data_IF_280113566018
#
_entry.id   IF_280113566018
#
_cell.length_a   1.000
_cell.length_b   1.000
_cell.length_c   1.000
_cell.angle_alpha   90.00
_cell.angle_beta   90.00
_cell.angle_gamma   90.00
#
_symmetry.space_group_name_H-M   'P 1'
#
loop_
_entity.id
_entity.type
_entity.pdbx_description
1 polymer ?
#
# COMPACT_ATOMS: atom_id res chain seq x y z
N UNK A 1 -4.07 -19.70 11.17
CA UNK A 1 -4.77 -18.94 12.05
C UNK A 1 -4.29 -17.75 11.56
N UNK A 2 -4.98 -16.73 11.58
CA UNK A 2 -3.93 -15.38 11.41
C UNK A 2 -3.65 -15.06 12.73
N UNK A 3 -2.39 -14.33 13.10
CA UNK A 3 -1.95 -13.53 14.03
C UNK A 3 -1.65 -12.09 14.35
N UNK A 4 -2.34 -12.15 13.04
CA UNK A 4 -2.30 -10.50 12.68
C UNK A 4 -3.57 -9.36 12.61
N UNK A 5 -3.71 -8.58 12.76
CA UNK A 5 -5.14 -7.78 12.55
C UNK A 5 -5.14 -6.64 11.05
N UNK A 6 -6.28 -6.38 10.41
CA UNK A 6 -5.83 -5.54 9.85
C UNK A 6 -5.14 -3.82 9.96
N UNK A 7 -5.48 -3.72 11.08
CA UNK A 7 -4.56 -2.65 11.76
C UNK A 7 -3.27 -2.70 11.52
N UNK A 8 -2.97 -4.01 12.23
CA UNK A 8 -1.33 -3.84 12.13
C UNK A 8 -0.82 -4.35 10.78
N UNK A 9 -1.75 -4.78 9.74
CA UNK A 9 -1.38 -4.96 8.13
C UNK A 9 -0.66 -3.19 7.81
N UNK A 10 -2.35 -2.65 8.21
CA UNK A 10 -1.83 -0.94 7.52
C UNK A 10 -0.85 -0.52 8.05
N UNK A 11 -0.55 -0.59 9.64
CA UNK A 11 0.51 0.50 10.27
C UNK A 11 1.88 -0.47 9.70
N UNK A 12 2.10 -1.45 9.01
CA UNK A 12 3.42 -2.00 8.60
C UNK A 12 3.27 -1.68 7.05
N UNK A 13 2.28 -1.53 6.62
CA UNK A 13 2.27 -0.90 5.21
C UNK A 13 2.98 0.38 5.10
N UNK A 14 2.27 1.42 6.15
CA UNK A 14 3.14 2.89 6.42
C UNK A 14 4.24 2.51 6.46
N UNK A 15 4.78 2.23 7.57
CA UNK A 15 6.16 1.87 7.55
C UNK A 15 6.86 2.19 6.30
N UNK A 16 6.44 0.75 5.96
CA UNK A 16 7.36 0.28 4.31
C UNK A 16 6.98 1.32 3.36
N UNK A 17 5.84 2.03 3.35
CA UNK A 17 5.93 3.18 2.52
C UNK A 17 7.11 4.49 2.58
N UNK A 18 6.85 4.94 4.14
CA UNK A 18 7.26 5.37 4.57
C UNK A 18 9.26 5.38 4.14
N UNK A 19 9.15 4.17 4.22
CA UNK A 19 11.15 3.67 4.00
C UNK A 19 11.57 4.43 2.76
N UNK A 20 10.43 4.03 2.18
CA UNK A 20 10.90 4.88 0.69
C UNK A 20 10.41 5.74 0.65
N UNK A 21 10.26 7.12 1.36
CA UNK A 21 10.07 8.41 1.23
C UNK A 21 8.72 8.50 0.59
N UNK A 22 7.50 7.60 0.78
CA UNK A 22 6.49 8.14 0.38
C UNK A 22 5.90 9.30 0.99
N UNK A 23 5.03 10.24 -0.01
CA UNK A 23 4.77 11.28 0.34
C UNK A 23 3.05 11.41 0.26
N UNK A 24 2.97 11.85 1.71
CA UNK A 24 1.07 11.74 1.92
C UNK A 24 0.50 10.75 2.33
N UNK A 25 1.06 10.05 3.22
CA UNK A 25 0.71 8.64 3.61
C UNK A 25 -0.52 8.91 3.95
N UNK A 26 -2.10 8.55 4.44
CA UNK A 26 -2.97 8.71 4.44
C UNK A 26 -3.55 6.47 5.03
N UNK A 27 -4.30 6.61 6.09
CA UNK A 27 -5.15 5.98 6.19
C UNK A 27 -6.54 6.45 6.38
N UNK A 28 -7.20 5.15 5.70
CA UNK A 28 -8.71 5.22 5.52
C UNK A 28 -9.55 4.14 6.04
N UNK A 29 -10.43 4.46 7.27
CA UNK A 29 -11.07 3.30 7.78
C UNK A 29 -12.39 3.20 6.93
N UNK A 30 -12.80 2.43 6.41
CA UNK A 30 -13.82 2.29 5.76
C UNK A 30 -14.68 0.86 6.21
N UNK A 31 -14.23 0.50 7.50
CA UNK A 31 -14.80 -0.76 7.91
C UNK A 31 -16.36 -0.31 7.54
N UNK A 32 -17.09 0.71 8.21
CA UNK A 32 -18.42 0.89 8.41
C UNK A 32 -19.32 1.14 6.89
N UNK A 33 -18.41 1.32 5.92
CA UNK A 33 -18.63 1.16 4.93
C UNK A 33 -18.53 0.72 3.84
N UNK A 34 -17.92 -0.24 4.04
CA UNK A 34 -17.13 -1.56 3.11
C UNK A 34 -17.63 -2.92 4.00
N UNK A 35 -18.34 -3.75 3.49
CA UNK A 35 -17.83 -5.71 4.44
C UNK A 35 -16.56 -6.06 3.31
N UNK A 36 -16.26 -5.73 2.25
CA UNK A 36 -14.75 -6.36 1.76
C UNK A 36 -13.39 -5.06 2.07
N UNK A 37 -12.98 -4.50 3.06
CA UNK A 37 -11.70 -4.48 3.50
C UNK A 37 -12.58 -2.86 4.56
N UNK A 38 -11.77 -3.46 5.23
CA UNK A 38 -11.32 -2.63 6.81
C UNK A 38 -10.74 -0.62 6.77
N UNK A 39 -9.45 -0.98 5.46
CA UNK A 39 -8.83 0.20 5.24
C UNK A 39 -8.06 0.46 3.95
N UNK A 40 -8.31 1.34 3.57
CA UNK A 40 -7.70 2.22 2.52
C UNK A 40 -6.15 2.39 3.11
N UNK A 41 -5.19 2.23 2.28
CA UNK A 41 -3.40 3.16 2.52
C UNK A 41 -3.37 3.42 1.26
N UNK A 42 -3.20 5.23 1.24
CA UNK A 42 -3.06 6.08 0.23
C UNK A 42 -1.87 6.54 0.34
N UNK A 43 -0.94 6.45 -0.82
CA UNK A 43 0.45 7.24 -0.51
C UNK A 43 0.95 7.49 -1.56
N UNK A 44 1.66 8.65 -2.17
CA UNK A 44 2.23 9.10 -3.28
C UNK A 44 3.88 9.00 -3.86
N UNK A 45 4.31 9.04 -4.59
CA UNK A 45 5.62 8.62 -5.19
C UNK A 45 5.74 9.74 -6.14
N UNK A 46 6.80 9.99 -6.54
CA UNK A 46 7.68 11.06 -7.44
C UNK A 46 7.59 10.74 -8.81
N UNK A 47 8.08 9.46 -9.14
CA UNK A 47 7.92 8.65 -10.11
C UNK A 47 7.89 7.54 -10.32
N UNK A 48 8.06 6.38 -11.24
CA UNK A 48 7.63 4.89 -11.71
C UNK A 48 8.80 4.55 -10.25
N UNK A 49 9.68 4.46 -10.88
CA UNK A 49 10.96 4.08 -10.08
C UNK A 49 10.22 4.33 -8.42
N UNK A 50 10.14 5.16 -7.95
CA UNK A 50 9.98 4.93 -6.71
C UNK A 50 8.69 5.16 -6.23
N UNK A 51 7.32 5.02 -7.08
CA UNK A 51 5.93 3.75 -6.91
C UNK A 51 6.09 2.60 -6.59
N UNK A 52 7.18 1.65 -7.63
CA UNK A 52 7.57 0.40 -7.55
C UNK A 52 8.25 -0.06 -6.74
N UNK A 53 9.03 0.78 -5.92
CA UNK A 53 9.92 0.45 -4.55
C UNK A 53 9.65 0.35 -3.79
N UNK A 54 8.44 1.35 -3.76
CA UNK A 54 7.40 1.43 -2.85
C UNK A 54 6.51 0.39 -2.57
N UNK A 55 5.96 -0.10 -3.99
CA UNK A 55 5.17 -1.06 -3.36
C UNK A 55 6.26 -2.66 -3.64
N UNK A 56 7.42 -2.76 -3.94
CA UNK A 56 7.77 -3.49 -3.87
C UNK A 56 8.13 -3.89 -1.87
N UNK A 57 8.73 -2.40 -1.27
CA UNK A 57 8.89 -3.04 -0.30
C UNK A 57 7.71 -3.23 0.74
N UNK A 58 6.41 -2.97 0.79
CA UNK A 58 5.11 -3.25 1.29
C UNK A 58 5.14 -4.82 0.73
N UNK A 59 5.59 -4.62 0.23
CA UNK A 59 5.02 -6.90 -0.32
C UNK A 59 6.77 -7.71 0.39
N UNK A 60 7.42 -6.72 0.46
CA UNK A 60 8.79 -7.81 1.33
C UNK A 60 8.36 -7.29 3.04
N UNK A 61 8.04 -6.34 3.60
CA UNK A 61 7.36 -6.39 4.55
C UNK A 61 6.75 -7.14 5.20
N UNK A 62 5.81 -7.32 4.32
CA UNK A 62 4.56 -7.73 4.68
C UNK A 62 4.94 -9.40 4.49
N UNK A 63 5.30 -10.07 3.99
CA UNK A 63 5.96 -11.30 3.28
C UNK A 63 6.83 -11.64 4.92
N UNK A 64 7.36 -10.91 5.19
CA UNK A 64 8.68 -11.22 5.92
C UNK A 64 8.00 -11.22 7.42
N UNK A 65 7.26 -10.07 7.55
CA UNK A 65 6.62 -9.71 9.32
C UNK A 65 5.43 -10.84 9.37
N UNK A 66 4.44 -11.10 8.48
CA UNK A 66 3.63 -11.27 8.68
C UNK A 66 2.89 -12.54 7.87
N UNK A 67 4.26 -12.99 7.01
CA UNK A 67 4.02 -14.45 6.06
C UNK A 67 2.63 -14.41 5.06
N UNK A 68 2.28 -12.67 4.87
CA UNK A 68 1.30 -12.38 3.69
C UNK A 68 1.32 -12.25 2.18
N UNK A 69 1.02 -11.96 1.78
CA UNK A 69 1.07 -12.06 0.36
C UNK A 69 -0.32 -11.50 -0.21
N UNK A 70 0.00 -10.14 -0.99
CA UNK A 70 -0.75 -9.79 -1.47
C UNK A 70 -2.07 -10.65 -2.45
N UNK A 71 -2.99 -10.55 -2.11
CA UNK A 71 -4.25 -11.21 -3.33
C UNK A 71 -4.26 -11.01 -4.63
N UNK A 72 -3.58 -9.71 -4.56
CA UNK A 72 -3.69 -9.06 -5.88
C UNK A 72 -2.93 -8.05 -6.23
N UNK A 73 -2.00 -7.60 -7.43
CA UNK A 73 -1.61 -6.23 -7.28
C UNK A 73 -1.45 -6.05 -9.01
N UNK A 74 -2.35 -4.63 -8.97
CA UNK A 74 -2.25 -4.03 -10.40
C UNK A 74 -1.59 -2.90 -10.86
N UNK A 75 -1.49 -2.84 -11.76
CA UNK A 75 -1.14 -1.49 -12.57
C UNK A 75 1.00 -1.19 -12.17
N UNK A 76 1.57 -2.01 -11.73
CA UNK A 76 2.64 -2.56 -11.38
C UNK A 76 3.55 -1.99 -12.18
N UNK A 77 3.96 -2.23 -13.51
CA UNK A 77 4.11 -1.89 -14.91
C UNK A 77 4.10 -0.55 -14.84
N UNK A 78 2.98 0.02 -15.18
CA UNK A 78 2.76 1.39 -15.83
C UNK A 78 3.18 2.41 -14.16
N UNK A 79 2.86 2.02 -13.26
CA UNK A 79 3.16 2.54 -11.71
C UNK A 79 2.39 4.14 -12.10
N UNK A 80 1.59 4.38 -12.64
CA UNK A 80 0.69 5.45 -12.19
C UNK A 80 0.00 5.42 -11.00
N UNK A 81 -0.69 4.04 -10.54
CA UNK A 81 -1.42 3.80 -9.83
C UNK A 81 -1.22 2.35 -9.43
N UNK A 82 -0.85 1.95 -8.73
CA UNK A 82 -0.61 0.81 -8.46
C UNK A 82 -1.63 0.28 -7.09
N UNK A 83 -2.24 -0.88 -7.19
CA UNK A 83 -3.45 -1.32 -6.22
C UNK A 83 -3.03 -2.66 -5.70
N UNK A 84 -2.50 -2.89 -4.20
CA UNK A 84 -1.97 -4.27 -3.85
C UNK A 84 -2.93 -4.43 -3.20
N UNK A 85 -4.20 -5.25 -3.44
CA UNK A 85 -4.86 -6.13 -2.16
C UNK A 85 -4.21 -6.99 -1.50
N UNK A 86 -4.76 -6.47 -0.20
CA UNK A 86 -4.26 -7.71 0.98
C UNK A 86 -5.57 -8.37 1.49
N UNK A 87 -6.64 -8.40 0.79
CA UNK A 87 -8.14 -8.49 1.69
C UNK A 87 -8.78 -7.53 2.49
N UNK A 88 -8.18 -7.43 4.12
CA UNK A 88 -9.05 -6.64 4.47
C UNK A 88 -8.19 -5.04 4.53
N UNK A 89 -7.14 -4.52 4.15
CA UNK A 89 -6.20 -3.70 3.48
C UNK A 89 -5.76 -3.50 2.53
N UNK A 90 -6.70 -2.48 1.67
CA UNK A 90 -6.18 -2.55 0.13
C UNK A 90 -4.94 -1.00 0.08
N UNK A 91 -4.03 -0.95 -0.74
CA UNK A 91 -2.88 -0.26 -0.39
C UNK A 91 -3.10 0.44 -1.86
N UNK A 92 -3.01 1.67 -2.24
CA UNK A 92 -3.47 2.70 -3.41
C UNK A 92 -1.91 3.47 -3.61
N UNK A 93 -1.34 3.21 -4.45
CA UNK A 93 -0.18 4.17 -3.92
C UNK A 93 0.37 5.04 -5.99
N UNK A 94 0.28 6.15 -5.56
CA UNK A 94 0.05 7.25 -7.12
C UNK A 94 1.05 7.73 -6.94
N UNK A 95 1.57 7.97 -8.66
CA UNK A 95 2.23 8.75 -9.09
C UNK A 95 2.07 10.01 -8.93
N UNK A 96 2.53 11.05 -8.20
CA UNK A 96 2.06 12.42 -8.08
C UNK A 96 3.48 13.55 -8.64
N UNK A 97 4.52 12.67 -8.92
CA UNK A 97 5.39 13.72 -9.33
C UNK A 97 5.79 14.71 -10.58
N UNK A 98 4.57 14.81 -11.04
CA UNK A 98 4.28 15.47 -12.00
C UNK A 98 4.49 16.98 -11.82
N UNK A 99 5.27 17.54 -11.97
CA UNK A 99 5.29 18.97 -11.97
C UNK A 99 4.33 19.69 -13.27
N UNK A 100 3.65 20.20 -12.81
CA UNK A 100 3.25 20.90 -13.54
C UNK A 100 3.40 22.16 -13.66
N UNK A 101 3.80 22.26 -13.96
CA UNK A 101 3.72 23.52 -13.69
C UNK A 101 3.43 24.16 -14.21
#
# INVERSE_FOLDING_TARGET
MSEYTSKEIAKLACEALADKKADDIKVIDISEVSSLADYFVIAGGMNRNQVQAMADNVEETLGKKLSLSAKQVEGYTTANWILMDYRDVVIHIFEIGRAHV
#
